data_IF_755303434383
#
_entry.id   IF_755303434383
#
_cell.length_a   1.000
_cell.length_b   1.000
_cell.length_c   1.000
_cell.angle_alpha   90.00
_cell.angle_beta   90.00
_cell.angle_gamma   90.00
#
_symmetry.space_group_name_H-M   'P 1'
#
loop_
_entity.id
_entity.type
_entity.pdbx_description
1 polymer ?
#
# COMPACT_ATOMS: atom_id res chain seq x y z
N UNK A 1 17.12 24.91 -1.26
CA UNK A 1 18.17 23.99 -0.81
C UNK A 1 17.57 22.91 0.26
N UNK A 2 18.37 21.56 -0.08
CA UNK A 2 17.48 20.92 0.50
C UNK A 2 16.27 20.13 0.57
N UNK A 3 15.96 19.53 -0.46
CA UNK A 3 14.94 18.24 -0.78
C UNK A 3 15.66 16.56 -0.66
N UNK A 4 16.45 16.86 -0.37
CA UNK A 4 16.66 15.56 -0.95
C UNK A 4 17.25 14.12 0.12
N UNK A 5 16.92 14.77 1.48
CA UNK A 5 17.23 13.97 2.70
C UNK A 5 16.21 12.70 2.88
N UNK A 6 15.02 12.82 2.45
CA UNK A 6 13.95 11.71 2.30
C UNK A 6 14.32 10.60 1.68
N UNK A 7 14.73 10.31 0.34
CA UNK A 7 15.51 9.14 -0.38
C UNK A 7 16.44 8.27 0.46
N UNK A 8 17.46 9.04 0.61
CA UNK A 8 18.34 8.32 1.25
C UNK A 8 18.15 7.56 2.80
N UNK A 9 17.28 9.16 3.17
CA UNK A 9 16.97 8.22 5.03
C UNK A 9 15.96 6.99 4.29
N UNK A 10 14.93 6.70 3.79
CA UNK A 10 14.00 5.64 3.66
C UNK A 10 15.10 4.45 2.71
N UNK A 11 15.96 4.71 2.09
CA UNK A 11 16.84 3.53 1.40
C UNK A 11 17.33 3.26 2.25
N UNK A 12 18.05 3.70 3.40
CA UNK A 12 18.85 3.53 4.64
C UNK A 12 17.27 2.66 5.78
N UNK A 13 16.89 3.09 5.65
CA UNK A 13 15.55 2.46 6.72
C UNK A 13 15.12 1.17 6.31
N UNK A 14 14.71 0.88 4.73
CA UNK A 14 15.02 -0.26 3.80
C UNK A 14 15.62 -0.94 4.33
N UNK A 15 17.48 -1.06 4.16
CA UNK A 15 18.60 -1.73 3.87
C UNK A 15 18.38 -2.44 5.47
N UNK A 16 17.96 -1.51 6.77
CA UNK A 16 17.84 -1.95 8.26
C UNK A 16 16.40 -3.01 8.17
N UNK A 17 15.49 -2.42 7.99
CA UNK A 17 14.40 -3.69 7.73
C UNK A 17 14.85 -4.77 7.01
N UNK A 18 15.88 -4.97 6.04
CA UNK A 18 16.51 -6.45 5.44
C UNK A 18 17.72 -6.85 6.23
N UNK A 19 17.80 -6.47 7.35
CA UNK A 19 18.90 -6.90 8.49
C UNK A 19 18.24 -7.58 9.48
N UNK A 20 16.63 -7.64 9.66
CA UNK A 20 15.99 -8.27 10.54
C UNK A 20 15.58 -7.11 11.76
N UNK A 21 15.77 -5.67 11.50
CA UNK A 21 15.66 -4.46 12.45
C UNK A 21 14.31 -4.32 12.14
N UNK A 22 13.68 -5.05 13.93
CA UNK A 22 12.21 -4.70 14.25
C UNK A 22 11.81 -3.16 14.37
N UNK A 23 12.53 -2.25 15.01
CA UNK A 23 12.66 -0.79 14.69
C UNK A 23 12.33 -0.10 13.76
N UNK A 24 13.31 -0.29 12.58
CA UNK A 24 13.19 -0.32 11.31
C UNK A 24 12.20 -0.47 10.40
N UNK A 25 11.42 -2.24 10.91
CA UNK A 25 9.86 -1.98 10.18
C UNK A 25 8.65 -1.49 10.75
N UNK A 26 8.71 -1.45 12.00
CA UNK A 26 8.23 -0.51 12.28
C UNK A 26 8.18 1.16 12.15
N UNK A 27 9.35 1.48 12.00
CA UNK A 27 9.09 2.62 11.13
C UNK A 27 8.83 2.97 9.85
N UNK A 28 9.55 2.03 8.91
CA UNK A 28 8.39 2.00 7.80
C UNK A 28 7.13 1.78 7.62
N UNK A 29 6.52 1.14 8.45
CA UNK A 29 5.11 0.96 8.14
C UNK A 29 4.69 2.12 9.02
N UNK A 30 4.85 2.90 10.15
CA UNK A 30 4.45 4.38 10.54
C UNK A 30 4.10 5.41 9.91
N UNK A 31 5.48 4.98 8.45
CA UNK A 31 5.56 5.90 7.47
C UNK A 31 4.39 6.24 6.64
N UNK A 32 4.23 5.02 6.05
CA UNK A 32 3.33 4.80 5.16
C UNK A 32 1.90 4.36 5.70
N UNK A 33 1.53 4.23 6.84
CA UNK A 33 0.34 3.57 7.03
C UNK A 33 -0.99 4.53 7.03
N UNK A 34 -0.66 5.92 6.19
CA UNK A 34 -1.58 6.57 6.24
C UNK A 34 -2.10 6.73 5.02
N UNK A 35 -1.45 6.42 4.08
CA UNK A 35 -0.94 6.35 2.79
C UNK A 35 -1.95 5.26 1.93
N UNK A 36 -1.46 4.24 2.54
CA UNK A 36 -1.83 2.66 2.89
C UNK A 36 -3.25 2.59 2.95
N UNK A 37 -3.61 3.58 4.11
CA UNK A 37 -4.90 2.98 4.59
C UNK A 37 -5.94 4.06 3.49
N UNK A 38 -5.13 5.29 3.61
CA UNK A 38 -6.16 5.67 2.64
C UNK A 38 -6.74 5.76 0.89
N UNK A 39 -5.36 5.22 0.50
CA UNK A 39 -5.58 4.39 -0.70
C UNK A 39 -6.78 2.67 -0.51
N UNK A 40 -6.74 2.32 0.15
CA UNK A 40 -7.93 1.41 0.66
C UNK A 40 -8.85 1.66 0.71
N UNK A 41 -9.05 2.65 1.67
CA UNK A 41 -10.47 2.48 1.76
C UNK A 41 -10.92 3.89 1.05
N UNK A 42 -10.07 4.63 -0.20
CA UNK A 42 -10.65 4.93 -1.57
C UNK A 42 -11.24 3.87 -2.37
N UNK A 43 -10.92 2.75 -2.25
CA UNK A 43 -10.94 1.81 -2.87
C UNK A 43 -12.32 0.90 -2.80
N UNK A 44 -12.22 0.28 -1.05
CA UNK A 44 -12.72 -0.17 -0.92
C UNK A 44 -14.33 0.41 -0.27
N UNK A 45 -14.06 1.44 0.22
CA UNK A 45 -15.60 2.17 0.70
C UNK A 45 -16.17 1.82 1.82
N UNK A 46 -15.24 1.13 2.98
CA UNK A 46 -15.51 0.57 4.13
C UNK A 46 -14.45 0.61 4.80
N UNK A 47 -14.39 0.98 6.39
CA UNK A 47 -13.01 1.21 6.96
C UNK A 47 -12.50 -0.31 7.55
N UNK A 48 -13.00 -0.92 7.49
CA UNK A 48 -12.70 -2.64 8.39
C UNK A 48 -12.22 -3.25 7.21
N UNK A 49 -12.57 -3.16 5.89
CA UNK A 49 -11.94 -3.70 5.11
C UNK A 49 -10.62 -3.20 4.45
N UNK A 50 -10.96 -1.56 4.53
CA UNK A 50 -9.29 -0.87 4.00
C UNK A 50 -8.48 -1.17 5.46
N UNK A 51 -8.85 -1.27 6.81
CA UNK A 51 -8.25 -1.99 7.95
C UNK A 51 -7.04 -3.26 7.51
N UNK A 52 -7.87 -3.67 7.06
CA UNK A 52 -7.58 -5.55 7.15
C UNK A 52 -6.96 -5.33 5.76
N UNK A 53 -6.87 -4.66 4.67
CA UNK A 53 -5.96 -5.19 3.50
C UNK A 53 -5.62 -3.85 3.49
N UNK A 54 -4.70 -3.30 4.18
CA UNK A 54 -4.10 -2.04 4.39
C UNK A 54 -2.57 -3.13 5.69
N UNK A 55 -3.60 -3.95 6.66
CA UNK A 55 -2.18 -4.73 7.38
C UNK A 55 -2.01 -5.82 6.75
N UNK A 56 -2.72 -6.86 5.94
CA UNK A 56 -2.12 -7.57 5.00
C UNK A 56 -1.15 -6.89 3.81
N UNK A 57 -1.38 -5.94 3.06
CA UNK A 57 -0.36 -5.19 2.61
C UNK A 57 0.74 -5.14 3.30
N UNK A 58 0.85 -4.67 4.34
CA UNK A 58 2.28 -4.16 5.40
C UNK A 58 2.74 -5.59 5.36
N UNK A 59 2.29 -7.11 5.38
CA UNK A 59 2.93 -7.93 6.16
C UNK A 59 3.74 -8.38 4.73
N UNK A 60 2.70 -8.39 3.40
CA UNK A 60 3.38 -8.82 2.42
C UNK A 60 4.74 -7.49 1.67
N UNK A 61 4.57 -6.43 2.15
CA UNK A 61 5.45 -5.75 1.87
C UNK A 61 6.58 -6.32 2.73
N UNK A 62 6.79 -6.36 4.02
CA UNK A 62 8.37 -7.07 4.69
C UNK A 62 8.39 -8.29 4.61
N UNK A 63 7.36 -9.03 4.06
CA UNK A 63 8.10 -10.08 3.60
C UNK A 63 8.93 -10.49 2.25
N UNK A 64 8.56 -9.54 1.28
CA UNK A 64 8.36 -9.69 -0.18
C UNK A 64 10.10 -8.40 -0.41
N UNK A 65 10.34 -7.34 0.28
CA UNK A 65 10.92 -6.62 0.60
C UNK A 65 12.59 -6.83 -0.18
N UNK A 66 12.83 -7.88 0.46
CA UNK A 66 13.96 -8.40 -0.22
C UNK A 66 14.07 -8.23 -1.84
N UNK A 67 12.60 -8.68 -2.01
CA UNK A 67 12.86 -8.75 -3.53
C UNK A 67 12.54 -7.36 -4.07
N UNK A 68 12.41 -6.43 -3.37
CA UNK A 68 12.70 -5.21 -4.03
C UNK A 68 13.85 -4.65 -4.44
N UNK A 69 13.91 -4.16 -5.51
CA UNK A 69 15.04 -3.53 -6.49
C UNK A 69 15.33 -1.89 -6.30
N UNK A 70 16.70 -1.53 -5.23
CA UNK A 70 16.61 -0.39 -5.31
C UNK A 70 17.00 0.97 -5.91
N UNK A 71 16.60 0.09 -7.33
CA UNK A 71 17.25 1.24 -8.32
C UNK A 71 15.65 2.06 -8.95
N UNK A 72 14.64 1.38 -7.71
CA UNK A 72 13.07 1.66 -8.40
C UNK A 72 12.64 2.62 -7.09
N UNK A 73 11.68 3.59 -7.21
CA UNK A 73 11.15 3.95 -6.30
C UNK A 73 10.28 3.02 -5.01
N UNK A 74 10.20 3.24 -3.65
CA UNK A 74 9.60 2.20 -2.90
C UNK A 74 8.18 1.97 -2.89
N UNK A 75 7.60 3.66 -2.90
CA UNK A 75 6.23 3.99 -2.84
C UNK A 75 5.27 3.58 -4.35
N UNK A 76 5.70 3.44 -5.32
CA UNK A 76 5.00 3.04 -6.33
C UNK A 76 4.91 1.17 -6.34
N UNK A 77 6.35 1.04 -5.58
CA UNK A 77 6.27 -1.02 -5.35
C UNK A 77 4.97 -0.97 -4.14
N UNK A 78 5.01 -0.53 -3.30
CA UNK A 78 4.00 -0.44 -2.26
C UNK A 78 2.54 -0.50 -2.82
N UNK A 79 2.20 1.39 -3.50
CA UNK A 79 1.13 1.21 -4.03
C UNK A 79 0.92 -0.11 -5.12
N UNK A 80 1.30 -0.81 -5.72
CA UNK A 80 1.13 -1.88 -6.59
C UNK A 80 0.69 -2.57 -5.91
N UNK A 81 1.43 -3.16 -5.05
CA UNK A 81 0.80 -3.96 -3.78
C UNK A 81 -0.41 -4.16 -3.48
N UNK A 82 -0.58 -2.81 -2.49
CA UNK A 82 -2.13 -2.36 -1.92
C UNK A 82 -3.44 -2.38 -2.98
N UNK A 83 -3.31 -1.77 -3.88
CA UNK A 83 -4.24 -1.64 -5.14
C UNK A 83 -4.24 -2.97 -5.51
N UNK A 84 -3.77 -4.10 -5.73
CA UNK A 84 -3.58 -5.29 -6.29
C UNK A 84 -4.33 -5.93 -4.97
N UNK A 85 -3.88 -5.60 -3.81
CA UNK A 85 -4.92 -6.44 -2.54
C UNK A 85 -6.52 -5.98 -2.51
N UNK A 86 -6.25 -4.40 -3.11
CA UNK A 86 -7.50 -4.11 -2.72
C UNK A 86 -8.46 -4.36 -4.16
N UNK A 87 -8.17 -4.67 -5.32
CA UNK A 87 -8.37 -5.68 -5.90
C UNK A 87 -9.21 -7.12 -6.20
N UNK A 88 -8.16 -7.70 -4.88
CA UNK A 88 -8.85 -9.12 -5.09
C UNK A 88 -10.11 -8.69 -3.67
N UNK A 89 -9.57 -7.98 -2.80
CA UNK A 89 -10.73 -7.89 -1.81
C UNK A 89 -11.94 -7.63 -2.80
N UNK A 90 -12.30 -6.54 -3.59
CA UNK A 90 -13.48 -6.35 -4.49
C UNK A 90 -14.11 -7.73 -5.23
N UNK A 91 -12.79 -8.53 -5.88
CA UNK A 91 -13.07 -9.71 -6.65
C UNK A 91 -14.11 -10.25 -5.81
N UNK A 92 -13.61 -10.52 -4.47
CA UNK A 92 -13.89 -11.28 -3.60
C UNK A 92 -15.19 -11.36 -2.97
N UNK A 93 -16.00 -9.88 -2.63
CA UNK A 93 -16.73 -9.47 -2.28
C UNK A 93 -18.10 -9.37 -3.30
N UNK A 94 -17.22 -9.07 -5.16
CA UNK A 94 -18.32 -9.85 -5.73
C UNK A 94 -19.11 -11.31 -5.74
N UNK A 95 -17.95 -12.05 -5.45
CA UNK A 95 -18.61 -13.55 -5.40
C UNK A 95 -18.73 -14.28 -3.65
N UNK A 96 -19.43 -13.36 -3.13
CA UNK A 96 -20.40 -13.12 -2.03
C UNK A 96 -21.16 -12.15 -1.77
N UNK A 97 -22.91 -12.36 -1.98
CA UNK A 97 -23.08 -11.53 -1.36
C UNK A 97 -23.47 -11.50 -0.15
N UNK A 98 -23.71 -9.91 0.35
CA UNK A 98 -23.38 -9.96 1.97
C UNK A 98 -24.47 -10.44 2.57
N UNK A 99 -23.66 -11.18 4.15
CA UNK A 99 -24.23 -11.20 5.04
C UNK A 99 -24.55 -9.95 6.09
N UNK A 100 -25.52 -9.38 6.32
CA UNK A 100 -25.67 -8.27 6.67
C UNK A 100 -24.78 -7.99 8.12
N UNK A 101 -24.22 -6.69 7.73
CA UNK A 101 -23.01 -6.37 9.40
C UNK A 101 -24.06 -4.90 10.02
N UNK A 102 -24.57 -5.13 11.41
CA UNK A 102 -25.12 -4.15 12.05
C UNK A 102 -23.94 -2.90 12.17
N UNK A 103 -24.02 -1.42 12.35
CA UNK A 103 -23.21 -0.79 12.62
C UNK A 103 -22.84 0.01 13.73
N UNK A 104 -21.87 -0.77 14.02
CA UNK A 104 -20.95 -0.14 15.10
C UNK A 104 -20.00 0.62 15.14
N UNK A 105 -19.88 1.68 15.67
CA UNK A 105 -19.71 3.08 15.49
C UNK A 105 -17.87 3.12 15.82
N UNK A 106 -17.64 3.92 14.80
CA UNK A 106 -16.09 4.53 14.22
C UNK A 106 -15.90 5.94 15.27
N UNK A 107 -15.19 5.60 16.53
CA UNK A 107 -13.92 6.61 17.04
C UNK A 107 -12.82 6.97 16.24
N UNK A 108 -12.05 8.48 16.83
CA UNK A 108 -10.97 9.03 16.55
C UNK A 108 -10.21 8.65 15.60
N UNK A 109 -9.72 9.21 14.65
CA UNK A 109 -8.08 9.48 13.85
C UNK A 109 -8.14 9.53 12.52
N UNK A 110 -9.11 10.10 11.57
CA UNK A 110 -9.01 10.50 10.39
C UNK A 110 -7.28 11.22 9.82
N UNK A 111 -6.89 10.26 9.38
CA UNK A 111 -5.58 10.96 8.72
C UNK A 111 -6.10 12.16 7.57
N UNK A 112 -5.42 13.15 7.60
CA UNK A 112 -5.69 14.30 6.95
C UNK A 112 -6.23 14.10 5.09
N UNK A 113 -7.57 13.77 4.52
CA UNK A 113 -7.84 13.11 3.95
C UNK A 113 -7.74 14.02 2.77
N UNK A 114 -7.23 15.12 2.89
CA UNK A 114 -6.74 16.38 1.90
C UNK A 114 -5.30 15.98 1.31
N UNK A 115 -4.27 15.97 2.07
CA UNK A 115 -3.20 14.89 1.79
C UNK A 115 -3.31 13.54 0.96
N UNK A 116 -4.21 12.95 1.38
CA UNK A 116 -4.67 11.40 0.97
C UNK A 116 -5.11 11.64 -0.64
N UNK A 117 -6.04 12.63 -1.14
CA UNK A 117 -6.31 13.30 -2.64
C UNK A 117 -5.11 13.50 -3.34
N UNK A 118 -4.83 14.47 -2.88
CA UNK A 118 -3.43 15.32 -3.49
C UNK A 118 -2.50 14.13 -4.08
N UNK A 119 -1.89 13.40 -3.52
CA UNK A 119 -1.33 11.64 -3.71
C UNK A 119 -1.85 10.84 -4.25
N UNK A 120 -3.25 10.89 -4.88
CA UNK A 120 -3.83 10.55 -5.40
C UNK A 120 -3.75 10.88 -7.09
N UNK A 121 -4.08 12.05 -7.03
CA UNK A 121 -3.43 12.72 -8.60
C UNK A 121 -2.57 12.39 -8.72
N UNK A 122 -1.26 12.56 -8.16
CA UNK A 122 -0.13 12.19 -8.18
C UNK A 122 0.27 10.82 -8.23
N UNK A 123 -0.07 9.85 -7.71
CA UNK A 123 0.17 8.60 -8.16
C UNK A 123 -0.76 7.74 -9.27
N UNK A 124 -1.98 8.57 -9.88
CA UNK A 124 -2.70 8.60 -11.28
C UNK A 124 -1.90 9.09 -12.04
N UNK A 125 -1.63 9.53 -11.61
CA UNK A 125 -0.41 10.63 -13.20
C UNK A 125 0.92 9.84 -13.45
N UNK A 126 1.18 9.51 -12.49
CA UNK A 126 2.45 8.61 -12.66
C UNK A 126 2.23 6.93 -12.63
N UNK A 127 0.86 6.83 -13.03
CA UNK A 127 0.57 5.26 -13.32
C UNK A 127 0.37 5.35 -14.85
N UNK A 128 -0.34 6.50 -15.29
CA UNK A 128 -1.02 6.41 -16.78
C UNK A 128 0.26 7.24 -17.70
N UNK A 129 1.59 7.14 -16.73
CA UNK A 129 3.08 6.72 -17.71
C UNK A 129 3.45 5.63 -17.73
N UNK A 130 2.99 4.98 -16.96
CA UNK A 130 3.67 3.36 -16.83
C UNK A 130 2.90 2.01 -17.47
N UNK A 131 3.44 2.41 -18.92
CA UNK A 131 3.83 1.46 -19.69
C UNK A 131 3.09 -0.55 -19.27
N UNK A 132 2.49 -0.80 -20.16
CA UNK A 132 1.04 -1.71 -20.99
C UNK A 132 2.11 -3.22 -20.28
N UNK A 133 2.92 -3.01 -20.07
CA UNK A 133 4.13 -4.19 -19.68
C UNK A 133 4.15 -5.05 -18.70
N UNK A 134 3.21 -4.36 -17.09
CA UNK A 134 2.92 -5.08 -16.29
C UNK A 134 1.82 -6.32 -16.76
N UNK A 135 1.80 -6.82 -17.64
CA UNK A 135 0.42 -7.79 -17.56
C UNK A 135 1.00 -9.19 -17.47
N UNK A 136 2.42 -9.27 -17.94
CA UNK A 136 2.90 -10.53 -18.07
C UNK A 136 3.08 -11.18 -16.98
N UNK A 137 3.93 -10.83 -15.13
CA UNK A 137 4.82 -11.33 -14.72
C UNK A 137 3.42 -12.30 -13.55
N UNK A 138 2.43 -11.89 -13.67
CA UNK A 138 1.05 -13.05 -12.96
C UNK A 138 0.98 -14.38 -13.80
N UNK A 139 0.98 -14.27 -14.98
CA UNK A 139 0.04 -15.38 -15.49
C UNK A 139 1.05 -17.01 -15.28
N UNK A 140 2.16 -16.58 -15.24
CA UNK A 140 3.33 -17.72 -15.04
C UNK A 140 3.49 -18.38 -13.65
N UNK A 141 2.65 -17.48 -12.56
CA UNK A 141 3.04 -18.53 -11.19
C UNK A 141 1.63 -19.42 -10.63
N UNK A 142 1.21 -19.84 -11.85
CA UNK A 142 -0.68 -20.88 -11.52
C UNK A 142 -0.16 -21.76 -12.53
N UNK A 143 0.13 -22.48 -12.37
CA UNK A 143 0.16 -24.20 -12.85
C UNK A 143 0.19 -25.47 -11.99
#
# INVERSE_FOLDING_TARGET
MMNTDSGDDLRQLICRCLTGDQGAMLALVDRFRGQVFGLCFRMLGQRQDAEDVAQETFVRVLKNLHRWDAARDFEPWLFAIAGNRCRTALSTRKRRPSAEILPEQISDGLPDMQAAKNLAEEVTLALAGIREDYRQAFVLFHE
#
